data_IF_457978503930
#
_entry.id   IF_457978503930
#
_cell.length_a   1.000
_cell.length_b   1.000
_cell.length_c   1.000
_cell.angle_alpha   90.00
_cell.angle_beta   90.00
_cell.angle_gamma   90.00
#
_symmetry.space_group_name_H-M   'P 1'
#
loop_
_entity.id
_entity.type
_entity.pdbx_description
1 polymer ?
#
# COMPACT_ATOMS: atom_id res chain seq x y z
N UNK A 1 1.80 -2.00 -12.18
CA UNK A 1 1.56 -0.52 -10.75
C UNK A 1 3.18 -0.24 -9.85
N UNK A 2 3.77 -1.58 -10.29
CA UNK A 2 5.41 -1.56 -9.38
C UNK A 2 5.77 -0.62 -9.74
N UNK A 3 5.76 0.15 -11.36
CA UNK A 3 6.50 1.19 -11.61
C UNK A 3 6.40 2.47 -10.80
N UNK A 4 4.70 2.59 -10.78
CA UNK A 4 4.13 4.11 -10.21
C UNK A 4 4.67 3.89 -8.06
N UNK A 5 4.83 2.84 -8.06
CA UNK A 5 4.87 3.16 -6.82
C UNK A 5 6.30 2.90 -6.59
N UNK A 6 7.78 2.28 -7.12
CA UNK A 6 9.04 2.58 -7.43
C UNK A 6 8.81 4.74 -7.47
N UNK A 7 8.39 5.04 -8.70
CA UNK A 7 8.77 6.34 -8.66
C UNK A 7 7.75 7.10 -7.83
N UNK A 8 6.94 7.11 -7.10
CA UNK A 8 6.11 7.43 -5.92
C UNK A 8 7.18 7.33 -4.33
N UNK A 9 7.98 6.61 -4.33
CA UNK A 9 9.10 5.98 -3.11
C UNK A 9 9.93 7.03 -3.53
N UNK A 10 10.49 6.99 -4.38
CA UNK A 10 11.92 7.66 -5.09
C UNK A 10 11.57 9.21 -4.83
N UNK A 11 10.19 9.90 -5.32
CA UNK A 11 9.63 10.82 -5.23
C UNK A 11 9.92 11.51 -3.59
N UNK A 12 9.10 10.84 -2.49
CA UNK A 12 9.32 10.93 -1.10
C UNK A 12 11.01 10.79 -0.70
N UNK A 13 11.75 10.22 -1.23
CA UNK A 13 12.82 10.06 -0.86
C UNK A 13 13.85 11.40 -1.47
N UNK A 14 13.57 11.99 -2.22
CA UNK A 14 13.84 13.20 -2.52
C UNK A 14 13.85 14.63 -2.39
N UNK A 15 12.42 14.80 -2.63
CA UNK A 15 11.41 16.23 -2.17
C UNK A 15 10.92 16.04 -0.84
N UNK A 16 10.79 14.97 0.08
CA UNK A 16 10.70 15.01 1.52
C UNK A 16 11.42 14.38 2.31
N UNK A 17 12.94 13.70 1.72
CA UNK A 17 13.62 13.78 2.60
C UNK A 17 13.82 12.75 3.84
N UNK A 18 12.43 11.84 3.68
CA UNK A 18 12.31 10.55 4.41
C UNK A 18 13.48 9.51 4.81
N UNK A 19 13.05 9.44 6.23
CA UNK A 19 14.42 8.73 6.36
C UNK A 19 13.95 7.42 5.83
N UNK A 20 15.31 6.50 5.45
CA UNK A 20 14.94 5.04 5.03
C UNK A 20 14.28 4.60 5.56
N UNK A 21 14.01 3.84 6.69
CA UNK A 21 13.32 3.32 7.82
C UNK A 21 11.54 3.65 7.10
N UNK A 22 11.38 4.84 7.25
CA UNK A 22 9.72 5.34 6.71
C UNK A 22 9.83 4.88 5.31
N UNK A 23 10.69 5.59 4.60
CA UNK A 23 10.20 4.72 3.17
C UNK A 23 10.30 2.91 2.63
N UNK A 24 11.02 2.54 4.15
CA UNK A 24 10.73 0.90 3.97
C UNK A 24 9.58 0.18 4.25
N UNK A 25 8.73 1.06 5.33
CA UNK A 25 7.38 0.79 5.94
C UNK A 25 6.40 1.25 4.81
N UNK A 26 6.54 2.21 4.50
CA UNK A 26 5.57 2.77 2.90
C UNK A 26 5.28 1.61 1.68
N UNK A 27 7.04 1.36 1.46
CA UNK A 27 7.40 0.09 0.56
C UNK A 27 6.43 -1.00 1.05
N UNK A 28 6.81 -1.37 2.37
CA UNK A 28 5.84 -2.68 2.18
C UNK A 28 4.55 -2.60 2.07
N UNK A 29 4.07 -1.08 2.89
CA UNK A 29 2.58 -1.26 3.19
C UNK A 29 1.45 -1.09 1.49
N UNK A 30 2.23 0.21 1.02
CA UNK A 30 2.27 0.45 -0.55
C UNK A 30 1.78 -1.50 -1.39
N UNK A 31 2.55 -1.96 -1.77
CA UNK A 31 2.97 -3.40 -1.74
C UNK A 31 2.39 -3.98 -1.10
N UNK A 32 1.57 -4.04 -0.35
CA UNK A 32 0.36 -5.38 0.61
C UNK A 32 -0.75 -4.22 -0.24
N UNK A 33 -1.29 -2.88 -0.77
CA UNK A 33 -2.12 -2.56 -1.31
C UNK A 33 -2.58 -2.90 -3.01
N UNK A 34 -1.11 -3.36 -3.71
CA UNK A 34 -1.10 -3.50 -4.68
C UNK A 34 -1.66 -4.67 -5.16
N UNK A 35 -1.14 -5.73 -3.88
CA UNK A 35 -1.09 -6.89 -4.07
C UNK A 35 -2.55 -7.49 -4.52
N UNK A 36 -3.25 -6.75 -2.85
CA UNK A 36 -5.25 -6.66 -3.07
C UNK A 36 -5.82 -6.20 -3.91
N UNK A 37 -4.88 -5.14 -4.72
CA UNK A 37 -5.96 -4.57 -5.54
C UNK A 37 -5.93 -5.80 -6.78
N UNK A 38 -5.00 -6.17 -6.98
CA UNK A 38 -4.68 -7.41 -7.82
C UNK A 38 -5.48 -8.15 -7.52
N UNK A 39 -5.35 -8.77 -6.43
CA UNK A 39 -6.66 -10.02 -6.11
C UNK A 39 -7.75 -10.04 -6.50
N UNK A 40 -8.10 -8.41 -6.89
CA UNK A 40 -9.11 -7.73 -7.08
C UNK A 40 -9.51 -7.63 -8.53
N UNK A 41 -8.78 -7.73 -9.12
CA UNK A 41 -8.35 -7.79 -11.20
C UNK A 41 -8.11 -6.62 -11.13
N UNK A 42 -7.82 -5.69 -10.50
CA UNK A 42 -7.28 -4.41 -10.77
C UNK A 42 -5.94 -4.40 -11.32
N UNK A 43 -5.37 -4.40 -12.92
CA UNK A 43 -4.37 -3.86 -13.33
C UNK A 43 -3.71 -2.65 -13.11
N UNK A 44 -4.32 -1.72 -13.05
CA UNK A 44 -4.26 0.15 -13.14
C UNK A 44 -4.86 0.58 -11.79
N UNK A 45 -4.01 1.69 -11.07
CA UNK A 45 -4.82 2.05 -10.28
C UNK A 45 -6.17 3.68 -11.11
N UNK A 46 -5.89 3.61 -11.37
CA UNK A 46 -7.35 4.13 -12.64
C UNK A 46 -8.26 3.64 -12.64
N UNK A 47 -8.34 2.42 -12.01
CA UNK A 47 -9.48 1.01 -11.85
C UNK A 47 -10.30 1.17 -10.66
N UNK A 48 -9.40 2.05 -9.59
CA UNK A 48 -9.48 1.23 -8.48
C UNK A 48 -10.65 2.72 -7.68
N UNK A 49 -12.03 2.34 -7.20
CA UNK A 49 -12.82 2.90 -6.52
C UNK A 49 -12.41 2.74 -5.39
N UNK A 50 -13.84 3.83 -4.86
CA UNK A 50 -13.85 3.69 -2.91
C UNK A 50 -14.39 2.50 -2.79
N UNK A 51 -14.87 1.53 -3.29
CA UNK A 51 -15.08 0.13 -2.37
C UNK A 51 -14.15 -1.11 -2.38
N UNK A 52 -13.27 -0.59 -3.28
CA UNK A 52 -11.47 -1.03 -3.07
C UNK A 52 -10.47 -0.74 -2.26
N UNK A 53 -10.83 0.35 -1.78
CA UNK A 53 -10.22 1.27 -0.38
C UNK A 53 -10.86 0.72 0.53
N UNK A 54 -12.47 0.80 0.83
CA UNK A 54 -13.02 0.23 1.93
C UNK A 54 -12.50 -1.75 2.22
N UNK A 55 -12.34 -2.39 1.45
CA UNK A 55 -12.01 -3.65 1.29
C UNK A 55 -10.90 -3.71 1.55
N UNK A 56 -9.70 -2.90 1.42
CA UNK A 56 -8.25 -2.89 1.43
C UNK A 56 -8.54 -2.79 3.12
N UNK A 57 -8.99 -1.36 3.86
CA UNK A 57 -9.22 -1.33 5.47
C UNK A 57 -10.17 -2.19 6.00
N UNK A 58 -10.57 -3.27 5.01
CA UNK A 58 -11.12 -4.62 6.21
C UNK A 58 -9.63 -5.72 6.24
N UNK A 59 -9.37 -5.80 5.21
CA UNK A 59 -8.43 -6.68 4.94
C UNK A 59 -7.05 -6.14 5.94
N UNK A 60 -6.75 -5.27 5.95
CA UNK A 60 -5.78 -4.96 7.17
C UNK A 60 -6.25 -5.06 8.24
N UNK A 61 -7.32 -5.25 8.79
CA UNK A 61 -8.08 -5.44 9.93
C UNK A 61 -7.87 -6.86 10.54
N UNK A 62 -8.29 -7.76 9.47
CA UNK A 62 -8.52 -8.75 9.53
C UNK A 62 -7.09 -9.63 9.61
N UNK A 63 -5.80 -9.21 8.67
CA UNK A 63 -5.07 -9.50 9.08
C UNK A 63 -4.75 -10.40 7.70
N UNK A 64 -4.31 -11.24 7.41
CA UNK A 64 -3.33 -12.36 6.34
C UNK A 64 -2.31 -13.16 6.54
N UNK A 65 -1.88 -14.38 6.32
CA UNK A 65 -1.12 -15.13 6.85
C UNK A 65 0.81 -14.44 6.91
N UNK A 66 0.57 -13.54 5.43
CA UNK A 66 1.92 -13.31 5.21
C UNK A 66 1.82 -11.74 6.34
N UNK A 67 0.94 -10.85 6.76
CA UNK A 67 0.89 -9.85 6.98
C UNK A 67 -0.52 -9.70 8.27
N UNK A 68 0.65 -9.91 9.39
CA UNK A 68 -0.53 -9.63 10.40
C UNK A 68 -1.35 -7.98 10.48
N UNK A 69 -2.62 -8.40 11.13
CA UNK A 69 -3.17 -7.20 11.78
C UNK A 69 -2.83 -5.95 12.01
N UNK A 70 -3.37 -4.74 11.51
CA UNK A 70 -2.47 -3.68 11.87
C UNK A 70 -3.32 -2.65 12.45
N UNK A 71 -2.90 -2.64 13.91
CA UNK A 71 -3.23 -1.78 15.38
C UNK A 71 -3.58 -0.87 14.77
N UNK A 72 -4.87 -0.08 14.86
CA UNK A 72 -5.48 1.30 14.27
C UNK A 72 -4.57 2.10 14.97
N UNK A 73 -3.79 2.95 15.31
CA UNK A 73 -3.44 3.55 15.82
C UNK A 73 -2.02 4.08 14.61
N UNK A 74 -1.82 2.70 13.68
CA UNK A 74 -0.53 3.02 12.71
C UNK A 74 -1.04 3.46 10.89
N UNK A 75 -2.62 3.83 10.80
CA UNK A 75 -2.90 4.14 9.89
C UNK A 75 -3.38 5.64 9.41
#
# INVERSE_FOLDING_TARGET
MEAVLSSYLAHLAVERGLAPNTLASYRRDLRRYVDHLRSRGHAELGQVGEPDVQAFLVALREGDGDHPALVASSA
#
